data_IF_528326102576
#
_entry.id   IF_528326102576
#
_cell.length_a   1.000
_cell.length_b   1.000
_cell.length_c   1.000
_cell.angle_alpha   90.00
_cell.angle_beta   90.00
_cell.angle_gamma   90.00
#
_symmetry.space_group_name_H-M   'P 1'
#
loop_
_entity.id
_entity.type
_entity.pdbx_description
1 polymer ?
#
# COMPACT_ATOMS: atom_id res chain seq x y z
N UNK A 1 -0.26 -13.27 0.66
CA UNK A 1 -0.95 -12.02 0.25
C UNK A 1 -0.84 -10.54 1.26
N UNK A 2 -0.47 -9.80 0.22
CA UNK A 2 -0.11 -8.55 1.48
C UNK A 2 -0.99 -7.70 0.59
N UNK A 3 -1.72 -6.61 2.11
CA UNK A 3 -2.83 -5.93 1.76
C UNK A 3 -2.48 -4.79 2.42
N UNK A 4 -3.14 -3.62 2.19
CA UNK A 4 -3.05 -2.26 2.80
C UNK A 4 -4.44 -1.44 3.40
N UNK A 5 -4.84 -1.73 4.55
CA UNK A 5 -5.59 -0.82 4.81
C UNK A 5 -5.42 1.22 5.40
N UNK A 6 -6.14 1.66 4.65
CA UNK A 6 -5.65 2.72 4.35
C UNK A 6 -6.25 3.59 5.67
N UNK A 7 -5.49 4.07 6.59
CA UNK A 7 -6.23 4.95 8.35
C UNK A 7 -6.98 5.59 7.66
N UNK A 8 -6.66 6.43 6.27
CA UNK A 8 -7.60 7.80 5.93
C UNK A 8 -9.14 7.42 5.59
N UNK A 9 -9.69 6.91 4.45
CA UNK A 9 -10.46 6.11 3.91
C UNK A 9 -11.17 4.92 3.98
N UNK A 10 -10.21 4.17 4.66
CA UNK A 10 -10.55 2.53 5.13
C UNK A 10 -10.54 1.65 4.14
N UNK A 11 -9.96 2.12 2.76
CA UNK A 11 -10.13 1.22 1.89
C UNK A 11 -8.79 -0.17 2.07
N UNK A 12 -9.21 -1.03 1.34
CA UNK A 12 -8.37 -2.04 1.63
C UNK A 12 -7.66 -2.44 0.18
N UNK A 13 -6.26 -2.62 0.21
CA UNK A 13 -5.73 -2.38 -1.52
C UNK A 13 -5.08 -3.72 -1.14
N UNK A 14 -5.47 -4.84 -2.26
CA UNK A 14 -4.12 -5.95 -2.54
C UNK A 14 -3.14 -5.14 -3.60
N UNK A 15 -2.68 -5.26 -3.37
CA UNK A 15 -0.60 -5.03 -4.06
C UNK A 15 -1.17 -5.97 -4.90
N UNK A 16 -0.28 -5.30 -6.29
CA UNK A 16 0.28 -6.31 -7.45
C UNK A 16 1.60 -5.95 -7.38
N UNK A 17 2.16 -5.93 -8.87
CA UNK A 17 3.60 -5.55 -9.36
C UNK A 17 3.35 -4.19 -9.62
N UNK A 18 2.17 -3.93 -10.12
CA UNK A 18 1.90 -2.07 -10.17
C UNK A 18 1.51 -1.53 -8.78
N UNK A 19 1.84 -0.53 -8.83
CA UNK A 19 1.52 -0.13 -7.57
C UNK A 19 -0.28 0.03 -7.77
N UNK A 20 -0.21 -0.07 -6.41
CA UNK A 20 -2.50 -0.02 -6.84
C UNK A 20 -2.12 1.08 -5.26
N UNK A 21 -2.96 2.46 -5.05
CA UNK A 21 -3.70 3.15 -4.65
C UNK A 21 -5.41 3.06 -4.14
N UNK A 22 -5.01 3.81 -2.89
CA UNK A 22 -6.00 3.45 -2.30
C UNK A 22 -7.64 4.57 -2.58
N UNK A 23 -8.83 4.18 -2.15
CA UNK A 23 -9.79 5.33 -3.02
C UNK A 23 -9.21 6.56 -2.64
N UNK A 24 -8.78 7.16 -1.55
CA UNK A 24 -8.65 8.46 -1.53
C UNK A 24 -7.12 8.76 -2.21
N UNK A 25 -6.33 7.89 -2.65
CA UNK A 25 -5.10 8.52 -2.83
C UNK A 25 -4.33 8.60 -1.59
N UNK A 26 -4.27 8.57 -0.28
CA UNK A 26 -3.11 8.74 0.35
C UNK A 26 -1.82 7.95 0.55
N UNK A 27 -2.43 6.64 0.21
CA UNK A 27 -1.52 5.41 0.41
C UNK A 27 -1.37 4.91 -0.78
N UNK A 28 -0.74 3.74 -1.12
CA UNK A 28 -0.33 2.80 -1.73
C UNK A 28 0.85 2.31 -1.86
N UNK A 29 1.08 0.92 -3.06
CA UNK A 29 1.90 0.50 -3.09
C UNK A 29 2.37 -1.13 -3.86
N UNK A 30 3.19 -1.46 -3.78
CA UNK A 30 3.49 -2.80 -5.11
C UNK A 30 4.24 -3.63 -4.08
N UNK A 31 4.38 -4.99 -5.34
CA UNK A 31 5.20 -6.05 -5.08
C UNK A 31 6.33 -5.88 -5.70
N UNK A 32 7.72 -5.96 -5.40
CA UNK A 32 8.58 -5.89 -5.96
C UNK A 32 8.92 -7.23 -7.06
N UNK A 33 9.83 -7.18 -8.58
CA UNK A 33 9.69 -8.02 -9.03
C UNK A 33 9.85 -9.57 -8.51
N UNK A 34 10.52 -9.69 -7.24
CA UNK A 34 10.27 -10.94 -6.64
C UNK A 34 9.12 -11.51 -6.59
N UNK A 35 7.94 -10.51 -5.98
CA UNK A 35 6.65 -11.02 -5.74
C UNK A 35 6.83 -11.35 -4.45
N UNK A 36 7.67 -11.13 -3.55
CA UNK A 36 7.86 -11.09 -2.18
C UNK A 36 7.70 -9.87 -1.30
N UNK A 37 8.90 -9.16 -1.73
CA UNK A 37 9.28 -8.33 -1.20
C UNK A 37 8.34 -7.10 -2.11
N UNK A 38 7.97 -6.02 -0.49
CA UNK A 38 6.79 -5.03 -0.76
C UNK A 38 6.96 -3.86 -0.25
N UNK A 39 6.67 -2.86 -0.99
CA UNK A 39 6.94 -1.36 -0.74
C UNK A 39 5.65 -0.13 -0.73
N UNK A 40 5.60 0.54 0.10
CA UNK A 40 4.54 1.20 0.37
C UNK A 40 4.45 2.46 1.31
N UNK A 41 3.39 3.47 0.66
CA UNK A 41 3.59 4.46 1.07
C UNK A 41 2.56 5.33 1.77
N UNK A 42 2.45 6.02 3.06
CA UNK A 42 1.18 6.94 3.10
C UNK A 42 0.68 6.36 4.39
N UNK A 43 -0.40 6.99 4.88
CA UNK A 43 -1.17 6.09 6.10
C UNK A 43 -1.90 5.01 6.30
N UNK A 44 -1.01 3.91 5.83
CA UNK A 44 -1.49 2.31 5.94
C UNK A 44 -1.01 1.58 6.60
N UNK A 45 -1.99 0.63 7.17
CA UNK A 45 -1.48 -0.49 7.93
C UNK A 45 -1.27 -1.58 7.01
N UNK A 46 -0.24 -2.13 7.10
CA UNK A 46 -0.16 -3.48 5.98
C UNK A 46 -0.65 -4.73 6.73
N UNK A 47 -1.48 -5.65 5.98
CA UNK A 47 -2.07 -6.96 6.29
C UNK A 47 -1.56 -8.11 5.59
N UNK A 48 -1.63 -9.13 6.27
CA UNK A 48 -1.77 -10.18 5.69
C UNK A 48 -2.16 -11.67 5.76
N UNK A 49 -2.58 -11.90 4.57
CA UNK A 49 -3.58 -13.64 4.92
C UNK A 49 -3.07 -14.64 5.18
N UNK A 50 -3.41 -15.69 5.87
CA UNK A 50 -2.97 -16.81 6.11
C UNK A 50 -3.22 -17.32 5.15
N UNK A 51 -2.64 -17.15 3.55
CA UNK A 51 -2.57 -17.67 2.69
C UNK A 51 -3.21 -19.60 2.80
N UNK A 52 -2.74 -20.62 3.29
CA UNK A 52 -3.44 -21.68 3.36
C UNK A 52 -4.90 -21.72 3.37
N UNK A 53 -5.37 -20.83 4.85
CA UNK A 53 -5.98 -20.77 5.57
C UNK A 53 -7.34 -20.24 4.44
N UNK A 54 -7.27 -19.16 3.82
CA UNK A 54 -7.66 -18.32 3.31
C UNK A 54 -8.42 -18.85 1.92
N UNK A 55 -7.41 -19.61 1.03
CA UNK A 55 -7.53 -20.66 0.03
C UNK A 55 -8.66 -21.51 0.30
N UNK A 56 -8.31 -22.91 1.17
CA UNK A 56 -9.08 -23.68 2.26
C UNK A 56 -10.83 -23.13 2.15
N UNK A 57 -11.10 -21.79 2.48
CA UNK A 57 -11.96 -21.04 2.71
C UNK A 57 -12.87 -20.70 1.71
N UNK A 58 -12.18 -20.50 0.66
CA UNK A 58 -12.32 -20.18 -0.50
C UNK A 58 -13.08 -21.65 -1.10
N UNK A 59 -12.55 -22.91 -0.78
CA UNK A 59 -12.50 -24.24 -1.68
C UNK A 59 -13.90 -24.52 -0.78
N UNK A 60 -14.29 -24.23 0.81
CA UNK A 60 -15.00 -24.88 1.41
C UNK A 60 -16.62 -23.98 1.40
N UNK A 61 -16.32 -23.00 0.25
CA UNK A 61 -17.57 -21.83 0.60
C UNK A 61 -18.75 -22.86 0.52
N UNK A 62 -19.67 -22.33 1.42
CA UNK A 62 -20.89 -23.07 1.88
C UNK A 62 -21.70 -22.07 0.88
N UNK A 63 -23.22 -23.36 0.59
CA UNK A 63 -24.14 -22.87 -0.35
C UNK A 63 -24.99 -21.64 0.76
N UNK A 64 -25.11 -22.17 2.08
CA UNK A 64 -25.92 -21.72 3.10
C UNK A 64 -25.37 -21.74 4.33
N UNK A 65 -26.35 -20.68 4.84
CA UNK A 65 -25.69 -20.67 6.40
C UNK A 65 -24.50 -19.42 7.01
N UNK A 66 -23.48 -19.80 7.76
CA UNK A 66 -22.57 -19.12 8.25
C UNK A 66 -21.06 -19.42 7.37
N UNK A 67 -20.37 -18.09 7.37
CA UNK A 67 -19.39 -18.73 5.93
C UNK A 67 -18.48 -19.60 7.12
N UNK A 68 -16.88 -20.14 5.80
CA UNK A 68 -15.87 -20.09 6.50
C UNK A 68 -14.72 -18.94 7.01
N UNK A 69 -14.17 -19.08 8.15
CA UNK A 69 -13.68 -18.21 8.77
C UNK A 69 -12.07 -18.76 7.80
N UNK A 70 -11.58 -17.31 8.30
CA UNK A 70 -9.95 -17.38 7.80
C UNK A 70 -9.26 -16.77 8.40
N UNK A 71 -7.71 -16.88 8.80
CA UNK A 71 -6.86 -15.90 9.62
C UNK A 71 -5.99 -14.71 8.83
N UNK A 72 -6.40 -13.63 9.25
CA UNK A 72 -5.37 -12.40 9.52
C UNK A 72 -4.58 -11.59 9.96
N UNK A 73 -3.97 -11.18 9.85
CA UNK A 73 -3.07 -10.58 10.82
C UNK A 73 -2.51 -9.14 10.25
N UNK A 74 -2.15 -8.29 11.13
CA UNK A 74 -0.84 -6.96 10.98
C UNK A 74 0.14 -7.26 10.77
N UNK A 75 0.89 -6.77 9.89
CA UNK A 75 2.35 -6.94 9.44
C UNK A 75 2.94 -5.70 10.26
N UNK A 76 3.82 -6.03 10.94
CA UNK A 76 4.57 -5.58 11.83
C UNK A 76 4.76 -3.97 10.90
N UNK A 77 5.38 -3.09 11.62
CA UNK A 77 5.63 -2.07 11.34
C UNK A 77 6.86 -2.12 10.54
N UNK A 78 8.05 -2.18 11.62
CA UNK A 78 9.33 -2.59 10.68
C UNK A 78 9.22 -4.18 10.51
N UNK A 79 9.21 -4.21 8.96
CA UNK A 79 9.43 -5.26 8.52
C UNK A 79 10.10 -5.24 7.03
N UNK A 80 11.33 -6.81 6.71
CA UNK A 80 12.28 -6.18 5.91
C UNK A 80 11.07 -6.79 4.34
N UNK A 81 9.98 -7.25 4.62
CA UNK A 81 9.96 -7.94 3.33
C UNK A 81 8.62 -6.60 2.83
N UNK A 82 8.23 -5.68 3.56
CA UNK A 82 7.04 -4.63 3.33
C UNK A 82 7.68 -3.54 3.96
N UNK A 83 8.37 -2.55 3.28
CA UNK A 83 8.70 -1.72 3.79
C UNK A 83 7.69 -0.06 3.41
N UNK A 84 8.01 0.62 4.40
CA UNK A 84 7.16 1.67 4.51
C UNK A 84 8.00 2.65 3.94
N UNK A 85 8.02 3.43 2.87
CA UNK A 85 9.07 4.79 2.54
C UNK A 85 7.90 6.21 2.43
N UNK A 86 8.23 7.00 1.87
CA UNK A 86 7.98 8.16 2.41
C UNK A 86 7.11 8.35 0.86
N UNK A 87 6.51 9.02 0.78
CA UNK A 87 5.75 8.99 -1.72
C UNK A 87 6.96 9.79 -2.00
N UNK A 88 7.75 10.49 -1.91
CA UNK A 88 9.07 11.35 -2.32
C UNK A 88 9.65 9.83 -2.64
N UNK A 89 9.99 9.80 -1.64
CA UNK A 89 11.11 8.78 -2.07
C UNK A 89 10.64 6.93 -2.76
N UNK A 90 9.06 6.71 -2.43
CA UNK A 90 8.26 5.95 -3.32
C UNK A 90 8.53 6.24 -4.64
N UNK A 91 8.36 7.42 -5.04
CA UNK A 91 7.91 7.39 -6.75
C UNK A 91 9.82 7.47 -7.38
N UNK A 92 10.58 7.76 -6.98
CA UNK A 92 11.79 7.75 -6.83
C UNK A 92 12.26 6.45 -7.07
N UNK A 93 12.17 5.26 -5.88
CA UNK A 93 12.24 3.97 -6.69
C UNK A 93 11.58 3.21 -7.77
N UNK A 94 9.92 3.49 -7.06
CA UNK A 94 9.41 2.89 -8.75
C UNK A 94 9.95 3.20 -10.02
N UNK A 95 10.29 4.84 -10.13
CA UNK A 95 10.55 4.99 -11.35
C UNK A 95 11.68 4.53 -11.78
N UNK A 96 12.76 4.29 -10.80
CA UNK A 96 13.95 3.79 -10.93
C UNK A 96 14.31 2.01 -11.28
N UNK A 97 13.11 1.44 -10.64
CA UNK A 97 13.11 0.14 -10.79
C UNK A 97 12.38 -0.52 -11.91
N UNK A 98 11.45 0.06 -12.45
CA UNK A 98 10.39 -0.55 -13.23
C UNK A 98 10.62 0.29 -14.85
N UNK A 99 11.49 1.34 -14.19
CA UNK A 99 11.87 2.09 -16.11
C UNK A 99 10.90 2.59 -16.60
N UNK A 100 9.79 1.83 -16.51
CA UNK A 100 8.27 2.29 -17.09
C UNK A 100 6.94 2.50 -16.72
N UNK A 101 7.12 3.06 -15.66
CA UNK A 101 5.58 3.78 -15.13
C UNK A 101 4.96 4.42 -16.34
N UNK A 102 3.80 4.01 -16.26
CA UNK A 102 2.41 4.47 -17.19
C UNK A 102 3.02 5.50 -16.91
N UNK A 103 3.10 6.72 -18.06
CA UNK A 103 3.21 8.25 -17.95
C UNK A 103 2.38 8.43 -17.42
N UNK A 104 1.11 8.55 -17.05
CA UNK A 104 -0.26 8.95 -16.45
C UNK A 104 -0.17 8.66 -15.47
N UNK A 105 0.12 7.59 -14.49
CA UNK A 105 0.26 7.23 -13.80
C UNK A 105 1.52 7.91 -12.80
N UNK A 106 2.81 7.99 -13.26
CA UNK A 106 3.82 8.50 -13.13
C UNK A 106 3.35 10.42 -12.27
N UNK A 107 3.35 10.99 -13.42
CA UNK A 107 2.57 11.94 -13.43
C UNK A 107 1.89 12.54 -12.24
N UNK A 108 0.98 11.41 -12.43
CA UNK A 108 -0.17 12.00 -11.08
C UNK A 108 1.20 11.26 -9.37
N UNK A 109 1.75 10.71 -9.54
CA UNK A 109 2.26 10.47 -8.49
C UNK A 109 3.02 11.26 -7.86
N UNK A 110 3.31 11.95 -9.12
CA UNK A 110 4.61 13.44 -9.34
C UNK A 110 3.34 14.57 -8.44
N UNK A 111 2.73 14.38 -9.02
CA UNK A 111 1.83 15.78 -8.65
C UNK A 111 1.51 15.86 -6.94
N UNK A 112 0.98 14.51 -6.59
CA UNK A 112 0.91 14.23 -5.43
C UNK A 112 1.80 14.59 -3.99
N UNK A 113 3.26 13.81 -5.10
CA UNK A 113 4.13 14.14 -3.90
C UNK A 113 4.87 15.79 -3.93
N UNK A 114 4.56 16.48 -5.12
CA UNK A 114 4.96 17.91 -5.36
C UNK A 114 3.77 18.47 -4.10
N UNK A 115 2.70 18.05 -4.19
CA UNK A 115 1.75 18.88 -3.10
C UNK A 115 1.71 18.61 -1.75
N UNK A 116 2.29 17.10 -1.23
CA UNK A 116 2.49 17.06 -0.25
C UNK A 116 3.79 17.48 0.58
N UNK A 117 4.91 17.69 -0.43
CA UNK A 117 5.82 18.77 0.31
C UNK A 117 5.43 19.93 0.44
N UNK A 118 4.57 20.49 -0.22
CA UNK A 118 3.88 22.05 0.04
C UNK A 118 3.38 22.22 1.05
N UNK A 119 2.44 21.39 1.39
CA UNK A 119 1.86 21.25 2.44
C UNK A 119 3.03 20.73 3.79
N UNK A 120 3.52 20.14 3.60
CA UNK A 120 4.26 19.90 4.73
C UNK A 120 5.03 21.24 5.22
N UNK A 121 5.76 21.86 4.07
CA UNK A 121 6.48 23.21 4.08
C UNK A 121 5.66 23.99 4.90
N UNK A 122 3.91 24.02 4.68
CA UNK A 122 2.88 24.64 4.88
C UNK A 122 2.90 24.74 6.23
N UNK A 123 2.67 23.21 6.81
CA UNK A 123 2.76 23.06 8.74
C UNK A 123 3.66 23.18 9.24
N UNK A 124 4.86 23.12 8.58
CA UNK A 124 6.05 23.82 9.33
C UNK A 124 6.29 25.25 9.68
N UNK A 125 5.82 25.85 8.75
CA UNK A 125 5.83 27.23 8.59
C UNK A 125 4.86 27.87 9.69
N UNK A 126 3.88 27.03 9.99
CA UNK A 126 2.70 27.41 10.87
C UNK A 126 2.57 26.87 12.07
N UNK A 127 3.31 25.50 12.65
CA UNK A 127 3.52 24.77 13.07
C UNK A 127 4.92 24.95 14.31
N UNK A 128 5.53 25.07 13.35
CA UNK A 128 6.96 25.16 13.55
C UNK A 128 7.84 24.12 14.36
N UNK A 129 7.20 22.80 13.31
CA UNK A 129 7.70 21.77 13.35
C UNK A 129 7.34 21.03 12.67
N UNK A 130 7.65 19.52 12.68
CA UNK A 130 7.50 18.41 11.50
C UNK A 130 9.18 18.65 10.17
#
# INVERSE_FOLDING_TARGET
MKLLFCNTCEDIVKLSTTTRKCQCGSCGGHYREDGLNAIYYGPAVPIGFINSEFITAIEDQPEYGNGVGFGAFTIPKVCPTMVHIDIVDYIAVHDYTDGFVVDEMYDDMMEEAELQKKNRKLKNVFKDEE
#
